data_IF_267822409979
#
_entry.id   IF_267822409979
#
_cell.length_a   1.000
_cell.length_b   1.000
_cell.length_c   1.000
_cell.angle_alpha   90.00
_cell.angle_beta   90.00
_cell.angle_gamma   90.00
#
_symmetry.space_group_name_H-M   'P 1'
#
loop_
_entity.id
_entity.type
_entity.pdbx_description
1 polymer ?
#
# COMPACT_ATOMS: atom_id res chain seq x y z
N UNK A 1 -13.61 -9.02 18.45
CA UNK A 1 -13.30 -8.56 17.69
C UNK A 1 -12.44 -8.76 16.31
N UNK A 2 -12.91 -9.20 15.25
CA UNK A 2 -12.99 -10.44 14.07
C UNK A 2 -11.61 -10.00 13.91
N UNK A 3 -11.25 -10.89 13.39
CA UNK A 3 -10.16 -10.92 12.11
C UNK A 3 -10.32 -10.63 11.00
N UNK A 4 -11.38 -9.82 10.59
CA UNK A 4 -11.67 -8.99 9.90
C UNK A 4 -10.61 -8.09 8.85
N UNK A 5 -10.35 -8.61 7.46
CA UNK A 5 -9.49 -8.53 6.34
C UNK A 5 -8.15 -8.87 6.61
N UNK A 6 -7.68 -10.25 6.61
CA UNK A 6 -6.81 -10.75 6.33
C UNK A 6 -6.27 -10.42 4.71
N UNK A 7 -6.64 -9.89 4.26
CA UNK A 7 -6.82 -9.31 2.79
C UNK A 7 -6.10 -7.95 2.77
N UNK A 8 -4.83 -7.32 2.19
CA UNK A 8 -4.54 -5.99 2.47
C UNK A 8 -3.90 -6.06 0.85
N UNK A 9 -4.38 -4.91 0.37
CA UNK A 9 -3.31 -4.80 -1.25
C UNK A 9 -3.13 -2.88 -1.28
N UNK A 10 -1.97 -3.12 -1.55
CA UNK A 10 -1.22 -2.26 -2.34
C UNK A 10 -1.02 -1.84 -3.17
N UNK A 11 -1.46 -1.05 -4.43
CA UNK A 11 -0.96 -0.69 -5.83
C UNK A 11 0.45 -0.11 -5.76
N UNK A 12 1.16 -0.82 -6.74
CA UNK A 12 2.36 -0.61 -6.73
C UNK A 12 2.55 0.53 -8.55
N UNK A 13 3.65 1.11 -8.45
CA UNK A 13 3.87 1.77 -9.45
C UNK A 13 3.13 3.48 -9.94
N UNK A 14 2.37 4.07 -10.56
CA UNK A 14 1.74 4.96 -10.77
C UNK A 14 0.93 5.76 -9.37
N UNK A 15 1.66 6.92 -9.28
CA UNK A 15 1.51 7.46 -7.80
C UNK A 15 0.28 8.49 -8.82
N UNK A 16 0.49 8.75 -10.42
CA UNK A 16 -0.42 9.31 -11.17
C UNK A 16 -2.02 9.38 -11.27
N UNK A 17 -2.53 8.55 -10.87
CA UNK A 17 -3.80 8.34 -10.90
C UNK A 17 -4.70 8.64 -9.36
N UNK A 18 -3.80 8.43 -8.84
CA UNK A 18 -4.55 8.69 -6.83
C UNK A 18 -4.01 10.50 -6.91
N UNK A 19 -3.15 10.84 -7.68
CA UNK A 19 -2.48 12.53 -7.11
C UNK A 19 -3.45 13.20 -8.25
N UNK A 20 -3.91 12.75 -9.57
CA UNK A 20 -4.85 13.25 -10.91
C UNK A 20 -6.27 13.10 -9.77
N UNK A 21 -6.64 12.35 -9.63
CA UNK A 21 -8.25 12.08 -8.38
C UNK A 21 -8.01 12.98 -7.52
N UNK A 22 -6.84 13.53 -6.73
CA UNK A 22 -6.77 15.02 -5.36
C UNK A 22 -6.56 15.72 -6.22
N UNK A 23 -6.07 16.13 -7.23
CA UNK A 23 -6.05 17.37 -7.69
C UNK A 23 -7.52 18.01 -8.49
N UNK A 24 -7.76 17.04 -8.67
CA UNK A 24 -9.22 17.27 -9.76
C UNK A 24 -10.08 17.38 -8.95
N UNK A 25 -10.18 16.74 -7.84
CA UNK A 25 -11.79 17.09 -6.91
C UNK A 25 -11.37 17.89 -5.39
N UNK A 26 -9.71 18.09 -5.30
CA UNK A 26 -9.50 18.87 -3.81
C UNK A 26 -8.59 20.22 -4.20
N UNK A 27 -8.29 19.95 -5.44
CA UNK A 27 -6.84 20.62 -5.70
C UNK A 27 -6.00 21.30 -4.67
N UNK A 28 -5.58 22.67 -4.81
CA UNK A 28 -4.56 23.19 -3.28
C UNK A 28 -5.02 22.61 -1.97
N UNK A 29 -6.56 22.52 -1.75
CA UNK A 29 -6.73 22.07 -0.33
C UNK A 29 -6.40 20.61 0.28
N UNK A 30 -5.66 19.88 -0.70
CA UNK A 30 -5.40 18.50 -0.34
C UNK A 30 -4.16 18.74 -0.25
N UNK A 31 -3.33 19.71 0.15
CA UNK A 31 -1.62 20.49 0.20
C UNK A 31 -1.77 20.82 1.28
N UNK A 32 -3.03 21.34 1.54
CA UNK A 32 -3.43 22.31 2.65
C UNK A 32 -3.16 21.47 3.84
N UNK A 33 -4.35 20.50 3.54
CA UNK A 33 -4.62 19.46 4.56
C UNK A 33 -2.98 18.73 5.29
N UNK A 34 -2.47 18.30 4.05
CA UNK A 34 -0.94 17.53 4.59
C UNK A 34 -0.28 18.44 5.28
N UNK A 35 -0.55 19.74 4.86
CA UNK A 35 0.71 21.11 5.54
C UNK A 35 -0.37 20.95 7.11
N UNK A 36 -1.12 21.28 7.58
CA UNK A 36 -1.99 21.16 8.78
C UNK A 36 -1.99 20.11 9.69
N UNK A 37 -1.93 18.89 8.88
CA UNK A 37 -1.93 17.73 9.90
C UNK A 37 -0.74 17.46 10.75
N UNK A 38 0.33 17.62 9.18
CA UNK A 38 1.80 17.28 9.79
C UNK A 38 2.28 18.48 10.76
N UNK A 39 1.45 19.64 10.71
CA UNK A 39 1.83 20.65 11.86
C UNK A 39 1.73 20.02 13.19
N UNK A 40 0.18 19.39 12.93
CA UNK A 40 -0.83 19.12 14.42
C UNK A 40 0.21 18.05 14.74
N UNK A 41 0.52 17.21 14.22
CA UNK A 41 1.33 15.88 14.46
C UNK A 41 2.65 16.73 15.04
N UNK A 42 3.43 17.44 14.62
CA UNK A 42 4.60 18.04 14.87
C UNK A 42 4.44 18.46 16.61
N UNK A 43 3.60 18.92 16.68
CA UNK A 43 3.44 19.66 17.88
C UNK A 43 3.44 18.63 18.76
N UNK A 44 2.26 17.63 18.46
CA UNK A 44 1.94 16.35 19.46
C UNK A 44 3.12 15.69 19.97
N UNK A 45 3.44 14.89 18.85
CA UNK A 45 4.65 13.82 18.76
C UNK A 45 6.37 14.75 18.84
N UNK A 46 6.81 15.81 17.98
CA UNK A 46 7.86 15.81 17.53
C UNK A 46 9.11 15.75 18.82
N UNK A 47 8.71 16.11 19.75
CA UNK A 47 8.99 15.99 21.16
C UNK A 47 9.76 14.17 21.45
N UNK A 48 9.09 13.82 21.11
CA UNK A 48 8.99 11.82 22.02
C UNK A 48 8.82 11.03 20.86
N UNK A 49 8.65 11.30 19.66
CA UNK A 49 8.84 10.49 18.09
C UNK A 49 9.83 11.01 17.42
N UNK A 50 10.56 10.05 17.18
CA UNK A 50 11.92 10.28 15.54
C UNK A 50 11.99 8.81 15.25
N UNK A 51 10.99 8.83 13.36
CA UNK A 51 10.65 8.01 12.69
C UNK A 51 9.56 7.97 11.60
N UNK A 52 9.37 7.04 10.78
CA UNK A 52 8.34 7.05 9.79
C UNK A 52 6.69 6.96 10.39
N UNK A 53 5.83 7.96 10.51
CA UNK A 53 4.37 7.63 10.78
C UNK A 53 3.45 7.87 9.34
N UNK A 54 2.42 7.15 9.41
CA UNK A 54 1.32 7.23 8.69
C UNK A 54 0.14 7.80 8.97
N UNK A 55 -0.61 8.45 8.40
CA UNK A 55 -2.22 8.81 9.04
C UNK A 55 -2.95 8.35 7.81
N UNK A 56 -3.63 7.83 8.84
CA UNK A 56 -4.90 6.98 7.28
C UNK A 56 -6.09 7.82 7.57
N UNK A 57 -6.04 8.71 6.52
CA UNK A 57 -7.42 9.55 5.41
C UNK A 57 -8.48 8.76 5.34
N UNK A 58 -9.52 9.44 5.53
CA UNK A 58 -11.24 8.58 4.72
C UNK A 58 -11.60 10.02 3.53
N UNK A 59 -11.75 9.19 2.17
CA UNK A 59 -12.07 10.44 1.34
C UNK A 59 -13.28 10.09 1.22
N UNK A 60 -14.71 10.42 1.69
CA UNK A 60 -16.22 9.97 1.06
C UNK A 60 -16.72 10.85 0.51
N UNK A 61 -18.16 10.64 -0.37
CA UNK A 61 -19.03 11.46 -0.65
C UNK A 61 -19.85 12.00 0.54
N UNK A 62 -20.49 13.30 0.20
CA UNK A 62 -21.17 14.11 1.10
C UNK A 62 -22.91 13.83 0.74
N UNK A 63 -23.61 13.08 1.36
CA UNK A 63 -24.76 12.81 1.24
C UNK A 63 -25.77 13.85 0.25
N UNK A 64 -25.52 15.20 0.80
CA UNK A 64 -26.13 16.05 0.80
C UNK A 64 -26.33 16.19 -0.62
N UNK A 65 -24.80 16.43 -1.15
CA UNK A 65 -24.27 17.14 -2.35
C UNK A 65 -23.48 16.37 -3.59
N UNK A 66 -23.07 15.07 -3.28
CA UNK A 66 -22.19 14.17 -3.56
C UNK A 66 -21.06 14.89 -3.49
N UNK A 67 -20.97 15.61 -3.28
CA UNK A 67 -18.99 15.97 -3.22
C UNK A 67 -18.14 15.70 -2.37
N UNK A 68 -16.65 15.20 -3.09
CA UNK A 68 -15.84 14.51 -2.37
C UNK A 68 -15.46 15.17 -1.13
N UNK A 69 -15.13 14.49 -0.06
CA UNK A 69 -14.20 15.39 1.49
C UNK A 69 -13.59 14.52 1.80
N UNK A 70 -12.42 14.69 2.84
CA UNK A 70 -11.66 14.15 3.02
C UNK A 70 -11.78 14.68 5.02
N UNK A 71 -11.92 13.36 5.51
CA UNK A 71 -12.14 13.10 6.94
C UNK A 71 -10.26 13.01 7.07
N UNK A 72 -9.61 13.95 8.25
CA UNK A 72 -8.35 14.17 7.91
C UNK A 72 -7.14 13.15 8.87
N UNK A 73 -8.30 12.65 9.37
CA UNK A 73 -7.38 11.51 10.31
C UNK A 73 -8.07 11.12 11.38
N UNK A 74 -7.77 9.91 10.52
CA UNK A 74 -8.86 8.39 11.47
C UNK A 74 -7.80 7.70 12.27
N UNK A 75 -6.56 7.39 11.45
CA UNK A 75 -5.91 7.00 12.44
C UNK A 75 -4.16 7.26 12.50
N UNK A 76 -3.46 7.73 13.45
CA UNK A 76 -1.69 7.54 13.43
C UNK A 76 -1.26 6.56 13.72
N UNK A 77 -0.54 5.59 12.86
CA UNK A 77 0.27 5.25 12.61
C UNK A 77 2.34 5.50 12.67
N UNK A 78 2.45 5.23 14.08
CA UNK A 78 3.88 5.83 14.23
C UNK A 78 5.01 4.58 14.16
N UNK A 79 4.95 4.12 12.88
CA UNK A 79 6.05 2.94 12.37
C UNK A 79 5.69 2.85 11.34
N UNK A 80 6.49 2.29 10.83
CA UNK A 80 6.22 1.48 9.08
C UNK A 80 4.94 1.26 8.68
N UNK A 81 4.49 1.80 8.00
CA UNK A 81 2.93 1.21 6.98
C UNK A 81 2.84 0.83 5.85
N UNK A 82 2.02 -0.41 5.62
CA UNK A 82 1.83 -0.87 4.28
C UNK A 82 2.08 0.37 2.55
N UNK A 83 1.47 1.09 3.04
CA UNK A 83 1.81 2.17 1.93
C UNK A 83 3.22 2.85 2.10
N UNK A 84 3.90 3.06 3.11
CA UNK A 84 5.32 3.45 2.79
C UNK A 84 6.15 2.10 2.31
N UNK A 85 5.91 1.12 2.75
CA UNK A 85 6.45 -0.32 1.89
C UNK A 85 6.34 -0.17 0.39
N UNK A 86 4.97 -0.36 0.18
CA UNK A 86 5.11 -0.21 -1.03
C UNK A 86 4.91 1.32 -1.78
N UNK A 87 5.52 1.94 -1.78
CA UNK A 87 6.15 3.43 -1.92
C UNK A 87 7.50 2.71 -2.16
N UNK A 88 7.94 2.17 -1.65
CA UNK A 88 9.63 1.58 -1.47
C UNK A 88 10.32 0.86 -2.02
N UNK A 89 9.15 0.19 -1.96
CA UNK A 89 9.09 -1.01 -3.39
C UNK A 89 8.91 -0.27 -4.99
N UNK A 90 8.03 0.34 -4.63
CA UNK A 90 7.83 0.89 -6.65
C UNK A 90 8.94 2.01 -6.73
N UNK A 91 9.60 2.76 -5.90
CA UNK A 91 10.33 3.77 -6.03
C UNK A 91 12.29 2.95 -6.77
N UNK A 92 12.41 2.11 -6.02
CA UNK A 92 13.98 1.43 -6.04
C UNK A 92 13.98 -0.02 -6.53
N UNK A 93 12.80 -0.49 -6.82
CA UNK A 93 12.81 -1.95 -7.21
C UNK A 93 11.76 -2.65 -8.49
N UNK A 94 10.60 -1.46 -8.78
CA UNK A 94 10.25 -1.36 -10.28
C UNK A 94 10.85 -0.40 -10.93
N UNK A 95 10.64 -1.40 -12.53
CA UNK A 95 10.95 -0.53 -13.63
C UNK A 95 10.24 0.60 -13.84
N UNK A 96 10.61 1.72 -14.64
CA UNK A 96 9.89 2.38 -15.08
C UNK A 96 8.84 2.10 -15.77
N UNK A 97 7.31 2.96 -15.77
CA UNK A 97 6.01 2.89 -16.21
C UNK A 97 5.68 0.62 -15.69
N UNK A 98 6.74 0.07 -14.79
CA UNK A 98 5.57 -1.06 -14.25
C UNK A 98 4.60 -0.61 -13.05
N UNK A 99 3.89 -1.71 -13.41
CA UNK A 99 2.46 -1.19 -12.74
C UNK A 99 2.57 -2.44 -11.63
N UNK A 100 2.18 -2.68 -10.35
CA UNK A 100 1.39 -4.00 -9.37
C UNK A 100 0.90 -3.65 -8.77
N UNK A 101 0.14 -5.02 -7.40
CA UNK A 101 0.29 -4.89 -6.73
C UNK A 101 0.71 -5.93 -5.17
N UNK A 102 0.81 -4.92 -4.45
CA UNK A 102 1.68 -5.98 -2.90
C UNK A 102 0.32 -6.24 -1.83
N UNK A 103 0.18 -7.36 -1.82
CA UNK A 103 -0.65 -7.78 -1.14
C UNK A 103 -0.27 -8.69 0.09
N UNK A 104 -1.54 -9.22 1.07
CA UNK A 104 -1.00 -9.71 1.57
C UNK A 104 -2.43 -10.88 2.30
N UNK A 105 -1.91 -12.08 1.91
CA UNK A 105 -3.20 -12.92 2.25
C UNK A 105 -3.36 -14.11 2.93
N UNK A 106 -3.88 -14.50 3.77
CA UNK A 106 -4.32 -15.34 4.49
C UNK A 106 -4.97 -16.48 4.11
N UNK A 107 -4.66 -17.67 4.39
CA UNK A 107 -5.23 -18.98 3.87
C UNK A 107 -5.50 -20.27 5.21
N UNK A 108 -6.85 -20.74 5.29
CA UNK A 108 -7.13 -21.65 6.68
C UNK A 108 -6.66 -23.10 6.44
N UNK A 109 -6.67 -23.05 5.22
CA UNK A 109 -6.39 -24.98 4.29
C UNK A 109 -4.59 -24.72 5.08
N UNK A 110 -4.30 -26.02 5.58
CA UNK A 110 -2.84 -26.48 5.01
C UNK A 110 -2.67 -26.69 3.98
N UNK A 111 -1.20 -25.80 3.42
CA UNK A 111 -0.64 -25.70 2.12
C UNK A 111 -0.94 -25.61 1.25
N UNK A 112 -2.21 -24.48 1.22
CA UNK A 112 -2.88 -23.95 0.72
C UNK A 112 -2.27 -22.84 -0.09
N UNK A 113 -1.59 -22.20 0.81
CA UNK A 113 -0.74 -20.97 0.96
C UNK A 113 0.93 -21.32 -0.24
N UNK A 114 1.22 -22.64 -0.07
CA UNK A 114 2.00 -22.91 -0.89
C UNK A 114 2.00 -23.47 -2.04
N UNK A 115 0.65 -23.90 -2.30
CA UNK A 115 0.20 -24.52 -3.45
C UNK A 115 0.39 -23.11 -4.80
N UNK A 116 -0.44 -22.32 -3.69
CA UNK A 116 -0.90 -20.61 -4.66
C UNK A 116 0.43 -20.43 -4.53
N UNK A 117 1.33 -19.96 -4.14
CA UNK A 117 2.93 -19.87 -4.48
C UNK A 117 3.53 -20.41 -5.48
N UNK A 118 3.25 -21.81 -5.38
CA UNK A 118 4.06 -22.70 -6.48
C UNK A 118 3.29 -22.16 -7.74
N UNK A 119 2.05 -22.19 -8.15
CA UNK A 119 1.25 -21.37 -9.18
C UNK A 119 1.50 -20.19 -9.53
N UNK A 120 1.69 -19.20 -8.51
CA UNK A 120 1.84 -18.29 -9.14
C UNK A 120 2.94 -18.04 -9.60
N UNK A 121 4.52 -18.71 -8.89
CA UNK A 121 5.36 -18.59 -9.25
C UNK A 121 5.95 -19.34 -11.00
N UNK A 122 5.06 -20.08 -11.05
CA UNK A 122 4.95 -20.39 -12.75
C UNK A 122 3.96 -19.89 -13.85
N UNK A 123 3.20 -18.93 -13.16
CA UNK A 123 2.12 -18.70 -13.96
C UNK A 123 2.58 -17.24 -14.34
N UNK A 124 3.25 -16.58 -13.78
CA UNK A 124 3.86 -15.09 -13.40
C UNK A 124 5.18 -15.46 -13.16
N UNK A 125 6.14 -15.35 -14.27
CA UNK A 125 7.83 -15.76 -13.94
C UNK A 125 7.94 -14.32 -14.03
N UNK A 126 9.34 -14.59 -13.18
CA UNK A 126 9.96 -13.04 -12.43
C UNK A 126 10.36 -12.50 -13.88
N UNK A 127 10.25 -11.25 -14.43
CA UNK A 127 11.29 -10.94 -15.53
C UNK A 127 11.85 -9.35 -14.97
N UNK A 128 13.37 -9.27 -14.84
CA UNK A 128 13.48 -8.36 -14.78
C UNK A 128 14.42 -7.30 -16.10
N UNK A 129 14.62 -6.28 -15.35
CA UNK A 129 15.02 -4.85 -17.02
C UNK A 129 16.03 -4.39 -15.79
N UNK A 130 17.03 -4.30 -16.49
CA UNK A 130 18.48 -3.25 -15.36
C UNK A 130 18.18 -3.12 -14.15
N UNK A 131 18.01 -4.26 -13.96
CA UNK A 131 18.12 -4.78 -12.08
C UNK A 131 16.76 -4.02 -11.33
N UNK A 132 16.03 -3.90 -12.14
CA UNK A 132 14.47 -3.54 -11.80
C UNK A 132 13.48 -4.65 -11.93
N UNK A 133 12.03 -4.96 -11.39
CA UNK A 133 11.28 -5.49 -12.01
C UNK A 133 10.82 -5.07 -12.98
N UNK A 134 10.34 -5.74 -13.83
CA UNK A 134 9.24 -5.42 -15.17
C UNK A 134 7.87 -6.06 -14.86
N UNK A 135 7.77 -7.49 -14.73
CA UNK A 135 6.76 -8.08 -14.35
C UNK A 135 6.72 -9.29 -13.90
N UNK A 136 6.14 -9.75 -13.40
CA UNK A 136 5.84 -11.12 -12.83
C UNK A 136 5.59 -11.19 -11.06
N UNK A 137 5.88 -12.39 -10.33
CA UNK A 137 5.26 -12.42 -8.90
C UNK A 137 6.77 -12.70 -8.05
N UNK A 138 6.76 -12.16 -7.29
CA UNK A 138 7.81 -12.41 -6.16
C UNK A 138 7.20 -12.11 -4.69
N UNK A 139 7.95 -13.03 -3.81
CA UNK A 139 6.74 -13.49 -2.19
C UNK A 139 7.99 -12.75 -1.70
N UNK A 140 7.55 -11.59 -0.82
CA UNK A 140 8.20 -10.88 0.14
C UNK A 140 8.59 -11.54 1.39
N UNK A 141 8.19 -12.77 1.41
CA UNK A 141 7.87 -13.81 2.71
C UNK A 141 9.03 -14.92 2.48
N UNK A 142 9.39 -15.91 2.97
CA UNK A 142 9.41 -17.89 2.87
C UNK A 142 7.79 -18.25 2.75
N UNK A 143 7.98 -19.11 2.00
CA UNK A 143 6.63 -20.09 2.11
C UNK A 143 6.78 -21.23 1.59
N UNK A 144 5.87 -22.19 2.98
CA UNK A 144 6.49 -23.53 3.08
C UNK A 144 4.99 -24.04 3.34
N UNK A 145 5.07 -25.56 3.72
CA UNK A 145 3.43 -25.64 3.62
C UNK A 145 2.93 -25.52 4.83
N UNK A 146 3.13 -25.20 5.91
CA UNK A 146 2.78 -24.81 7.14
C UNK A 146 2.38 -23.14 6.97
N UNK A 147 2.56 -22.30 6.03
CA UNK A 147 2.70 -21.19 5.71
C UNK A 147 0.88 -20.63 5.50
N UNK A 148 0.15 -19.53 6.32
CA UNK A 148 -0.97 -19.10 6.27
C UNK A 148 -0.92 -18.06 6.07
N UNK A 149 0.25 -17.05 5.96
CA UNK A 149 0.07 -15.74 5.62
C UNK A 149 1.18 -15.62 4.47
N UNK A 150 0.52 -15.51 3.37
CA UNK A 150 1.68 -14.86 2.28
C UNK A 150 1.57 -13.04 2.03
N UNK A 151 2.85 -12.83 2.20
CA UNK A 151 3.15 -11.04 1.36
C UNK A 151 4.07 -11.59 0.16
N UNK A 152 3.06 -10.56 -1.00
CA UNK A 152 3.91 -10.73 -2.34
C UNK A 152 3.66 -9.33 -3.28
N UNK A 153 4.42 -9.50 -4.03
CA UNK A 153 4.11 -8.33 -4.94
C UNK A 153 4.11 -9.09 -6.44
N UNK A 154 2.91 -8.71 -6.94
CA UNK A 154 2.63 -8.99 -8.76
C UNK A 154 2.75 -7.62 -9.62
N UNK A 155 3.41 -7.82 -10.28
CA UNK A 155 3.85 -6.61 -11.41
C UNK A 155 3.65 -6.99 -13.02
N UNK A 156 2.57 -5.98 -13.64
CA UNK A 156 1.92 -6.20 -15.01
C UNK A 156 2.22 -5.40 -15.52
#
# INVERSE_FOLDING_TARGET
RGLGDVYKRQVLGEQTYLESFFVENFGDKFQQLKETVGEAIRQIYGNIYTGYLGVDMLVYRKKANGEFTIHPCIEVNMRYTMGMVALRISQKYLAPNARGDMRITYTSKPGEAYEQHCFMKKAYPLEMKDGKIKEGYISLCPVTKETKYRAYILVF
#
